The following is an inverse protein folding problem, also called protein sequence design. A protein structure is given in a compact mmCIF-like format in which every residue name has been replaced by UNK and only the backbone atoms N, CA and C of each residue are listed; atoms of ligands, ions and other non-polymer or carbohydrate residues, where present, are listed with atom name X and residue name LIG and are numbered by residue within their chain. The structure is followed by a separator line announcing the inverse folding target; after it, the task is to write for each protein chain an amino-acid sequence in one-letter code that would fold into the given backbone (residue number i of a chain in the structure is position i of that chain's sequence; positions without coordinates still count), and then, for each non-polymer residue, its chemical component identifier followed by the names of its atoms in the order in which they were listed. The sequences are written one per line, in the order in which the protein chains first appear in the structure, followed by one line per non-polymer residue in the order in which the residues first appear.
data_IF_608022657580
#
_entry.id   IF_608022657580
#
_cell.length_a   1.000
_cell.length_b   1.000
_cell.length_c   1.000
_cell.angle_alpha   90.00
_cell.angle_beta   90.00
_cell.angle_gamma   90.00
#
_symmetry.space_group_name_H-M   'P 1'
#
loop_
_entity.id
_entity.type
_entity.pdbx_description
1 polymer ?
#
# COMPACT_ATOMS: atom_id res chain seq x y z
N UNK A 1 -8.98 -1.14 -18.83
CA UNK A 1 -10.09 -1.62 -17.26
C UNK A 1 -8.79 -2.21 -15.93
N UNK A 2 -9.57 -1.22 -14.77
CA UNK A 2 -8.89 -1.71 -13.23
C UNK A 2 -9.12 -3.44 -13.21
N UNK A 3 -8.70 -4.26 -12.62
CA UNK A 3 -9.05 -5.55 -12.48
C UNK A 3 -9.99 -5.50 -10.68
N UNK A 4 -10.77 -6.28 -10.42
CA UNK A 4 -11.37 -6.38 -9.22
C UNK A 4 -10.13 -6.56 -8.15
N UNK A 5 -8.88 -7.20 -8.38
CA UNK A 5 -7.64 -6.95 -7.87
C UNK A 5 -7.25 -5.81 -7.41
N UNK A 6 -6.37 -5.13 -8.52
CA UNK A 6 -6.19 -3.72 -8.18
C UNK A 6 -7.39 -2.92 -7.87
N UNK A 7 -8.54 -2.98 -7.70
CA UNK A 7 -9.51 -1.84 -6.73
C UNK A 7 -9.25 -1.89 -5.21
N UNK A 8 -9.12 -3.52 -5.19
CA UNK A 8 -9.15 -3.73 -3.46
C UNK A 8 -7.46 -3.07 -2.90
N UNK A 9 -6.56 -3.27 -4.11
CA UNK A 9 -5.06 -2.56 -3.45
C UNK A 9 -5.08 -1.17 -3.60
N UNK A 10 -5.76 -0.87 -4.01
CA UNK A 10 -6.25 0.93 -4.14
C UNK A 10 -6.76 1.26 -3.25
N UNK A 11 -7.92 0.64 -2.61
CA UNK A 11 -8.64 0.79 -0.98
C UNK A 11 -7.04 0.84 -0.14
N UNK A 12 -6.75 -0.65 -0.15
CA UNK A 12 -5.76 -0.93 0.97
C UNK A 12 -4.66 0.21 1.06
N UNK A 13 -4.18 0.43 0.17
CA UNK A 13 -3.61 1.06 0.29
C UNK A 13 -3.65 2.76 0.61
N UNK A 14 -4.51 3.01 0.17
CA UNK A 14 -5.83 4.45 0.37
C UNK A 14 -5.83 4.62 2.14
N UNK A 15 -6.36 3.69 2.15
CA UNK A 15 -6.59 3.58 3.52
C UNK A 15 -5.53 3.63 4.36
N UNK A 16 -4.18 3.12 4.58
CA UNK A 16 -2.92 2.57 5.15
C UNK A 16 -2.35 4.32 5.15
N UNK A 17 -2.27 4.69 3.70
CA UNK A 17 -1.54 5.85 3.42
C UNK A 17 -2.35 7.24 4.74
N UNK A 18 -3.50 6.84 4.56
CA UNK A 18 -4.53 8.17 5.63
C UNK A 18 -4.40 7.87 6.96
N UNK A 19 -4.29 6.73 7.17
CA UNK A 19 -3.61 6.22 8.57
C UNK A 19 -2.13 6.74 9.22
N UNK A 20 -0.93 6.45 8.10
CA UNK A 20 0.06 6.64 8.44
C UNK A 20 0.34 8.84 8.32
N UNK A 21 -0.91 9.50 7.59
CA UNK A 21 -0.42 10.76 7.39
C UNK A 21 -1.62 11.60 8.86
N UNK A 22 -2.73 10.94 9.12
CA UNK A 22 -3.83 11.55 10.24
C UNK A 22 -3.05 10.80 11.81
N UNK A 23 -2.62 9.60 11.89
CA UNK A 23 -2.26 8.70 13.20
C UNK A 23 -1.14 8.67 13.28
N UNK A 24 -0.31 8.49 11.90
CA UNK A 24 1.15 7.93 12.45
C UNK A 24 2.05 9.15 12.62
N UNK A 25 1.70 10.58 11.94
CA UNK A 25 2.31 11.68 12.01
C UNK A 25 3.36 11.70 10.76
N UNK A 26 2.45 10.88 10.00
CA UNK A 26 4.05 10.69 8.72
C UNK A 26 3.81 12.06 7.59
N UNK A 27 3.05 13.22 8.27
CA UNK A 27 3.88 14.27 7.63
C UNK A 27 4.31 15.53 8.12
N UNK A 28 5.36 15.72 7.41
CA UNK A 28 6.12 16.77 7.88
C UNK A 28 5.35 18.45 8.12
N UNK A 29 4.07 18.56 7.17
CA UNK A 29 3.35 20.04 7.10
C UNK A 29 2.13 20.03 8.24
N UNK A 30 1.65 18.68 8.57
CA UNK A 30 0.92 18.13 9.54
C UNK A 30 1.49 18.40 10.81
N UNK A 31 2.75 17.36 11.03
CA UNK A 31 3.65 17.63 12.15
C UNK A 31 2.98 16.13 12.71
N UNK A 32 3.46 15.77 14.09
CA UNK A 32 2.78 14.42 14.72
C UNK A 32 1.87 14.55 15.60
N UNK A 33 0.77 15.15 15.15
CA UNK A 33 -0.96 14.88 15.97
C UNK A 33 -1.82 14.18 15.04
N UNK A 34 -2.32 14.09 16.50
CA UNK A 34 -3.36 13.22 15.97
C UNK A 34 -4.93 14.22 15.13
N UNK A 35 -5.02 12.80 14.06
CA UNK A 35 -5.98 14.08 13.10
C UNK A 35 -7.42 12.83 13.23
N UNK A 36 -7.16 11.87 13.31
CA UNK A 36 -8.35 10.67 13.12
C UNK A 36 -8.62 9.91 14.18
N UNK A 37 -9.73 10.05 14.78
CA UNK A 37 -9.44 8.46 16.18
C UNK A 37 -9.49 7.63 15.62
N UNK A 38 -9.36 5.95 15.95
CA UNK A 38 -9.54 5.08 15.66
C UNK A 38 -10.57 4.30 15.71
N UNK A 39 -11.38 3.85 14.23
CA UNK A 39 -12.89 3.65 13.92
C UNK A 39 -12.99 1.73 15.25
N UNK A 40 -12.23 1.93 16.38
CA UNK A 40 -12.34 0.49 16.73
C UNK A 40 -12.39 1.12 18.66
N UNK A 41 -12.80 2.15 18.94
CA UNK A 41 -13.30 2.53 20.66
C UNK A 41 -14.49 2.56 20.13
N UNK A 42 -15.57 1.51 20.21
CA UNK A 42 -17.02 1.61 21.00
C UNK A 42 -16.44 1.84 22.70
N UNK A 43 -16.40 3.01 22.78
CA UNK A 43 -16.28 3.45 24.79
C UNK A 43 -17.95 3.19 24.70
N UNK A 44 -18.32 2.76 25.72
CA UNK A 44 -19.49 2.55 26.50
C UNK A 44 -19.67 4.27 27.10
N UNK A 45 -20.64 5.08 26.87
CA UNK A 45 -21.50 6.14 27.16
C UNK A 45 -20.59 7.36 27.24
N UNK A 46 -19.87 8.09 26.48
CA UNK A 46 -19.30 9.68 26.03
C UNK A 46 -19.01 10.31 25.09
N UNK A 47 -19.51 9.48 23.58
CA UNK A 47 -18.53 9.75 22.66
C UNK A 47 -19.65 10.34 21.21
N UNK A 48 -20.44 11.14 21.59
CA UNK A 48 -21.37 11.53 20.41
C UNK A 48 -21.14 12.84 20.07
N UNK A 49 -19.78 13.37 20.71
CA UNK A 49 -19.39 15.21 20.17
C UNK A 49 -18.31 15.47 19.90
N UNK A 50 -17.09 14.51 19.36
CA UNK A 50 -15.84 15.04 19.44
C UNK A 50 -15.34 14.62 17.47
N UNK A 51 -16.44 13.90 16.85
CA UNK A 51 -16.01 13.96 15.19
C UNK A 51 -17.00 15.56 14.84
N UNK A 52 -16.07 16.39 14.73
CA UNK A 52 -16.36 17.68 14.61
C UNK A 52 -14.94 19.19 14.71
N UNK A 53 -13.70 19.06 14.26
CA UNK A 53 -13.24 20.42 14.26
C UNK A 53 -11.77 20.22 13.51
N UNK A 54 -11.84 19.17 12.37
CA UNK A 54 -10.90 19.73 11.19
C UNK A 54 -11.10 20.65 10.48
N UNK A 55 -10.39 21.50 10.03
CA UNK A 55 -10.82 22.76 9.19
C UNK A 55 -11.20 22.01 7.80
N UNK A 56 -11.05 22.58 6.39
CA UNK A 56 -11.21 22.57 5.26
C UNK A 56 -9.84 22.68 4.60
N UNK A 57 -9.01 23.36 4.90
CA UNK A 57 -7.50 22.88 4.85
C UNK A 57 -6.86 22.55 5.57
N UNK A 58 -7.33 21.87 6.94
CA UNK A 58 -6.36 21.07 7.24
C UNK A 58 -7.00 19.60 6.52
N UNK A 59 -8.65 18.99 6.01
CA UNK A 59 -8.69 17.93 4.78
C UNK A 59 -8.07 18.21 3.68
N UNK A 60 -7.57 18.89 3.16
CA UNK A 60 -7.38 19.15 1.81
C UNK A 60 -5.93 19.29 1.93
N UNK A 61 -4.84 19.16 2.89
CA UNK A 61 -3.68 19.43 3.27
C UNK A 61 -3.65 17.73 3.50
N UNK A 62 -4.37 16.71 4.06
CA UNK A 62 -4.61 15.83 4.51
C UNK A 62 -3.97 14.70 2.85
N UNK A 63 -5.50 15.03 2.35
CA UNK A 63 -5.83 14.25 0.98
C UNK A 63 -4.37 15.03 0.00
N UNK A 64 -3.53 15.51 0.06
CA UNK A 64 -2.46 15.94 -0.67
C UNK A 64 -1.51 15.03 0.30
N UNK A 65 -1.49 14.87 1.44
CA UNK A 65 0.12 13.93 1.98
C UNK A 65 -0.45 12.53 1.43
N UNK A 66 -1.80 12.38 1.30
CA UNK A 66 -1.63 10.79 1.35
C UNK A 66 -1.84 10.99 -0.39
N UNK A 67 -2.11 11.38 -1.26
CA UNK A 67 -1.64 11.22 -2.17
C UNK A 67 0.07 11.88 -3.00
N UNK A 68 0.41 12.04 -2.38
CA UNK A 68 2.06 12.51 -2.54
C UNK A 68 2.49 11.32 -2.10
N UNK A 69 2.09 10.28 -1.23
CA UNK A 69 2.64 9.34 -0.50
C UNK A 69 2.61 8.24 -1.38
N UNK A 70 0.88 7.96 -2.06
CA UNK A 70 0.77 6.80 -2.80
C UNK A 70 1.19 6.93 -3.82
N UNK A 71 1.66 8.31 -4.77
CA UNK A 71 2.11 8.75 -6.07
C UNK A 71 3.69 8.07 -6.01
N UNK A 72 4.43 8.94 -5.24
CA UNK A 72 5.53 8.34 -4.72
C UNK A 72 5.47 6.81 -4.63
N UNK A 73 4.86 5.92 -3.98
CA UNK A 73 5.48 4.63 -3.48
C UNK A 73 4.90 4.01 -4.87
N UNK A 74 3.86 4.30 -5.62
CA UNK A 74 3.27 3.47 -6.63
C UNK A 74 4.58 4.09 -7.91
N UNK A 75 5.34 5.00 -8.00
CA UNK A 75 6.47 5.48 -9.20
C UNK A 75 7.89 4.10 -8.69
N UNK A 76 7.75 4.16 -7.29
CA UNK A 76 8.83 3.39 -6.99
C UNK A 76 8.82 1.99 -7.01
N UNK A 77 7.63 1.40 -6.98
CA UNK A 77 7.04 0.05 -7.60
C UNK A 77 7.05 -0.22 -8.88
N UNK A 78 7.15 0.66 -9.67
CA UNK A 78 6.89 0.41 -10.95
C UNK A 78 8.25 0.47 -11.66
N UNK A 79 9.33 1.49 -11.08
CA UNK A 79 10.24 1.71 -11.00
C UNK A 79 11.29 0.09 -10.46
N UNK A 80 10.96 -0.58 -9.57
CA UNK A 80 11.55 -1.95 -9.45
C UNK A 80 11.13 -2.88 -10.16
N UNK A 81 10.13 -2.77 -10.42
CA UNK A 81 9.29 -4.03 -11.61
C UNK A 81 9.73 -3.84 -13.01
N UNK A 82 9.90 -2.50 -13.51
CA UNK A 82 10.78 -2.12 -14.92
C UNK A 82 12.51 -2.24 -14.68
N UNK A 83 12.86 -2.24 -13.77
CA UNK A 83 14.41 -2.46 -13.69
C UNK A 83 14.69 -4.09 -13.59
N UNK A 84 13.68 -5.02 -13.01
CA UNK A 84 13.78 -6.36 -12.87
C UNK A 84 12.78 -6.80 -14.18
N UNK A 85 12.62 -6.49 -15.66
CA UNK A 85 11.37 -7.27 -15.83
C UNK A 85 11.92 -8.09 -16.56
N UNK A 86 13.21 -8.86 -16.86
CA UNK A 86 13.68 -10.11 -16.61
C UNK A 86 12.93 -11.35 -15.95
N UNK A 87 12.85 -10.71 -14.41
CA UNK A 87 12.29 -11.38 -13.28
C UNK A 87 11.04 -11.78 -13.22
N UNK A 88 10.75 -10.52 -14.02
CA UNK A 88 8.88 -10.29 -13.93
C UNK A 88 8.19 -11.52 -14.98
N UNK A 89 9.17 -11.60 -15.93
CA UNK A 89 8.39 -12.60 -17.05
C UNK A 89 9.26 -13.63 -17.09
N UNK A 90 10.34 -14.08 -16.43
CA UNK A 90 10.61 -15.34 -16.14
C UNK A 90 9.43 -16.08 -14.65
N UNK A 91 9.00 -15.23 -13.87
CA UNK A 91 8.06 -15.69 -12.74
C UNK A 91 6.96 -15.53 -13.46
N UNK A 92 6.32 -14.79 -14.43
CA UNK A 92 4.80 -14.97 -15.49
C UNK A 92 5.07 -16.31 -15.93
N UNK A 93 6.27 -16.52 -16.52
CA UNK A 93 6.32 -18.22 -17.38
C UNK A 93 6.14 -19.05 -16.32
N UNK A 94 7.18 -18.93 -15.51
CA UNK A 94 7.07 -20.59 -13.91
C UNK A 94 5.42 -20.80 -14.15
N UNK A 95 4.52 -19.18 -13.21
CA UNK A 95 3.47 -19.29 -12.83
C UNK A 95 2.81 -20.11 -14.11
N UNK A 96 2.74 -19.69 -15.63
CA UNK A 96 1.91 -20.65 -16.22
C UNK A 96 2.73 -21.98 -16.60
N UNK A 97 3.61 -22.08 -15.81
CA UNK A 97 4.32 -23.83 -16.36
C UNK A 97 3.68 -24.54 -15.06
N UNK A 98 3.63 -23.97 -14.22
CA UNK A 98 3.83 -24.86 -12.31
C UNK A 98 2.40 -24.26 -11.76
N UNK A 99 1.51 -22.79 -12.33
CA UNK A 99 0.25 -22.29 -11.43
C UNK A 99 0.68 -22.25 -10.52
N UNK A 100 1.60 -22.51 -9.50
CA UNK A 100 2.18 -21.74 -8.12
C UNK A 100 3.80 -21.67 -8.64
N UNK A 101 4.08 -21.19 -7.24
CA UNK A 101 5.91 -21.35 -7.20
C UNK A 101 6.12 -21.25 -5.70
N UNK A 102 6.89 -21.75 -5.07
CA UNK A 102 7.02 -21.63 -3.65
C UNK A 102 8.29 -20.85 -3.38
N UNK A 103 8.99 -20.69 -2.53
CA UNK A 103 9.74 -19.87 -1.98
C UNK A 103 11.29 -20.19 -2.64
N UNK A 104 11.51 -21.22 -2.48
CA UNK A 104 12.93 -21.97 -3.26
C UNK A 104 13.01 -21.45 -4.83
N UNK A 105 11.78 -21.28 -5.26
CA UNK A 105 11.28 -21.22 -6.92
C UNK A 105 11.64 -19.52 -6.76
N UNK A 106 11.10 -18.79 -6.01
CA UNK A 106 11.58 -17.68 -5.98
C UNK A 106 12.88 -17.01 -5.69
N UNK A 107 13.20 -17.85 -4.77
CA UNK A 107 14.51 -17.83 -4.87
C UNK A 107 15.70 -17.71 -6.17
N UNK A 108 15.45 -18.78 -6.37
CA UNK A 108 16.18 -18.76 -8.12
C UNK A 108 15.77 -18.10 -9.09
N UNK A 109 14.62 -17.56 -9.22
CA UNK A 109 14.23 -16.10 -10.38
C UNK A 109 14.95 -14.69 -9.84
N UNK A 110 14.99 -14.59 -8.01
CA UNK A 110 15.70 -13.48 -8.13
C UNK A 110 17.29 -13.49 -7.88
N UNK A 111 17.58 -14.90 -8.39
CA UNK A 111 19.50 -14.73 -8.61
C UNK A 111 19.27 -14.86 -10.24
N UNK A 112 18.27 -14.87 -10.71
CA UNK A 112 18.63 -15.26 -11.97
C UNK A 112 18.91 -16.47 -12.50
N UNK A 113 18.70 -17.37 -12.11
CA UNK A 113 18.54 -18.73 -12.79
C UNK A 113 17.70 -19.68 -12.72
N UNK A 114 18.02 -20.48 -13.87
CA UNK A 114 16.64 -21.42 -14.12
C UNK A 114 15.85 -21.94 -13.28
N UNK A 115 14.66 -21.55 -13.15
CA UNK A 115 13.74 -22.21 -11.86
C UNK A 115 13.45 -23.82 -12.00
N UNK A 116 13.72 -24.39 -10.53
CA UNK A 116 13.72 -25.38 -10.52
C UNK A 116 11.96 -26.14 -10.67
N UNK A 117 12.18 -27.64 -10.73
CA UNK A 117 10.43 -28.32 -10.32
C UNK A 117 10.08 -27.99 -9.51
N UNK A 118 8.81 -27.99 -9.50
CA UNK A 118 8.17 -27.95 -7.60
C UNK A 118 8.42 -29.23 -7.20
N UNK A 119 8.46 -29.40 -5.66
CA UNK A 119 8.85 -30.51 -5.01
C UNK A 119 7.03 -31.20 -4.75
#
# INVERSE_FOLDING_TARGET
HVSTGASNDIKVATNLARNMVTQGGFSEKLGPLLYAEEEGELFLGRSVAKAKHMSDETARIIDQEVKALIERNYNRARQLLTDNMDILHAMKDALMKYETIDAPQIDDLMARRDVRPPA
#
